data_IF_030210852392
#
_entry.id   IF_030210852392
#
_cell.length_a   1.000
_cell.length_b   1.000
_cell.length_c   1.000
_cell.angle_alpha   90.00
_cell.angle_beta   90.00
_cell.angle_gamma   90.00
#
_symmetry.space_group_name_H-M   'P 1'
#
loop_
_entity.id
_entity.type
_entity.pdbx_description
1 polymer ?
#
# COMPACT_ATOMS: atom_id res chain seq x y z
N UNK A 1 5.26 -17.49 37.91
CA UNK A 1 4.43 -16.16 37.26
C UNK A 1 4.74 -14.95 37.09
N UNK A 2 5.51 -14.24 36.54
CA UNK A 2 5.70 -13.08 36.57
C UNK A 2 5.09 -11.85 36.10
N UNK A 3 3.96 -11.74 35.47
CA UNK A 3 3.76 -11.13 34.75
C UNK A 3 4.17 -9.28 35.04
N UNK A 4 4.84 -9.12 33.92
CA UNK A 4 5.88 -8.19 33.18
C UNK A 4 4.86 -7.30 33.00
N UNK A 5 4.47 -6.19 34.18
CA UNK A 5 3.37 -4.98 33.57
C UNK A 5 4.49 -4.53 32.51
N UNK A 6 4.07 -4.34 31.42
CA UNK A 6 4.46 -3.77 30.57
C UNK A 6 3.97 -2.23 30.80
N UNK A 7 5.24 -1.32 31.47
CA UNK A 7 4.73 -0.25 31.41
C UNK A 7 4.38 0.44 30.20
N UNK A 8 3.34 0.77 29.64
CA UNK A 8 3.08 1.32 28.14
C UNK A 8 3.79 2.80 27.87
N UNK A 9 4.96 2.58 27.12
CA UNK A 9 6.18 3.03 27.12
C UNK A 9 5.51 4.23 26.09
N UNK A 10 5.83 5.51 26.31
CA UNK A 10 5.13 6.80 25.36
C UNK A 10 5.90 5.51 23.77
N UNK A 11 5.39 6.86 22.81
CA UNK A 11 5.47 6.84 21.36
C UNK A 11 6.96 7.56 21.30
N UNK A 12 7.39 8.90 22.27
CA UNK A 12 8.51 9.29 21.96
C UNK A 12 9.98 8.44 22.40
N UNK A 13 9.46 7.52 23.59
CA UNK A 13 10.44 6.74 24.24
C UNK A 13 10.33 5.32 23.31
N UNK A 14 9.69 4.70 22.80
CA UNK A 14 9.66 3.85 21.24
C UNK A 14 10.85 4.53 20.26
N UNK A 15 10.20 5.43 19.85
CA UNK A 15 11.08 6.17 19.07
C UNK A 15 12.21 6.14 19.26
N UNK A 16 12.64 6.81 20.01
CA UNK A 16 14.43 6.82 20.50
C UNK A 16 14.84 5.35 20.95
N UNK A 17 14.15 4.43 21.28
CA UNK A 17 14.61 3.21 21.89
C UNK A 17 15.84 2.97 20.20
N UNK A 18 14.50 2.88 19.54
CA UNK A 18 14.94 2.35 18.00
C UNK A 18 16.00 3.35 17.13
N UNK A 19 15.91 4.63 17.54
CA UNK A 19 17.13 5.33 17.04
C UNK A 19 16.69 6.18 15.99
N UNK A 20 14.70 6.15 15.84
CA UNK A 20 14.52 6.95 14.82
C UNK A 20 14.32 8.47 15.06
N UNK A 21 13.94 9.31 14.26
CA UNK A 21 13.64 10.72 14.51
C UNK A 21 12.65 10.66 15.11
N UNK A 22 11.76 12.08 15.70
CA UNK A 22 11.05 12.62 16.39
C UNK A 22 9.65 12.00 15.89
N UNK A 23 8.34 11.70 16.66
CA UNK A 23 7.53 11.88 15.95
C UNK A 23 6.77 13.39 15.37
N UNK A 24 6.61 13.33 14.23
CA UNK A 24 5.84 14.28 13.59
C UNK A 24 4.60 14.57 14.49
N UNK A 25 4.04 16.53 15.26
CA UNK A 25 3.36 16.62 14.99
C UNK A 25 2.09 17.12 14.29
N UNK A 26 1.17 16.65 14.01
CA UNK A 26 0.22 16.93 12.69
C UNK A 26 -0.52 18.66 12.42
N UNK A 27 -0.36 18.92 13.54
CA UNK A 27 -0.68 20.87 13.96
C UNK A 27 0.11 21.48 13.29
N UNK A 28 1.56 20.94 13.94
CA UNK A 28 3.11 22.03 13.16
C UNK A 28 2.76 21.83 11.44
N UNK A 29 2.05 20.99 10.81
CA UNK A 29 2.68 21.17 9.52
C UNK A 29 0.78 21.12 8.67
N UNK A 30 0.13 21.66 9.66
CA UNK A 30 -1.41 21.57 9.30
C UNK A 30 -1.77 22.87 8.29
N UNK A 31 -0.79 24.00 8.17
CA UNK A 31 -0.85 24.83 7.13
C UNK A 31 -0.07 24.41 5.53
N UNK A 32 0.69 23.81 5.48
CA UNK A 32 1.54 23.07 4.55
C UNK A 32 0.45 21.72 4.20
N UNK A 33 0.84 20.26 4.98
CA UNK A 33 -0.29 19.35 4.58
C UNK A 33 -1.48 19.12 5.48
N UNK A 34 -2.87 19.29 5.17
CA UNK A 34 -3.58 19.25 6.67
C UNK A 34 -4.24 18.30 6.73
N UNK A 35 -4.05 17.37 5.73
CA UNK A 35 -3.76 15.49 5.58
C UNK A 35 -3.39 14.94 6.61
N UNK A 36 -1.91 15.07 7.04
CA UNK A 36 -1.42 14.66 8.35
C UNK A 36 -2.29 14.34 9.65
N UNK A 37 -3.18 15.31 9.52
CA UNK A 37 -3.86 15.44 10.88
C UNK A 37 -5.03 14.37 10.59
N UNK A 38 -5.69 14.57 9.73
CA UNK A 38 -6.78 13.89 9.40
C UNK A 38 -6.89 11.99 9.25
N UNK A 39 -5.81 12.31 8.72
CA UNK A 39 -4.90 10.56 8.40
C UNK A 39 -4.54 10.01 9.68
N UNK A 40 -3.93 11.13 10.51
CA UNK A 40 -3.34 9.97 11.97
C UNK A 40 -4.67 9.79 13.01
N UNK A 41 -5.89 10.38 12.64
CA UNK A 41 -6.93 9.86 13.75
C UNK A 41 -7.38 8.54 12.86
N UNK A 42 -7.68 8.76 11.37
CA UNK A 42 -7.85 7.01 10.65
C UNK A 42 -7.17 5.87 11.02
N UNK A 43 -6.04 6.50 10.82
CA UNK A 43 -4.76 5.09 11.00
C UNK A 43 -4.84 4.78 12.59
N UNK A 44 -4.71 5.76 13.42
CA UNK A 44 -4.47 5.33 14.33
C UNK A 44 -5.98 4.44 15.46
N UNK A 45 -7.29 4.96 14.81
CA UNK A 45 -8.56 4.27 14.95
C UNK A 45 -8.48 2.24 14.47
N UNK A 46 -7.45 2.54 13.41
CA UNK A 46 -7.70 1.40 11.98
C UNK A 46 -6.48 0.84 12.74
N UNK A 47 -4.95 0.67 13.50
CA UNK A 47 -4.60 0.20 14.31
C UNK A 47 -4.87 0.04 14.99
N UNK A 48 -6.24 0.21 16.40
CA UNK A 48 -6.65 0.16 17.02
C UNK A 48 -7.90 -1.23 17.45
N UNK A 49 -8.55 -1.01 16.45
CA UNK A 49 -9.61 -2.36 15.70
C UNK A 49 -9.11 -3.44 15.15
N UNK A 50 -8.40 -3.62 14.35
CA UNK A 50 -7.72 -4.03 13.04
C UNK A 50 -7.30 -5.75 13.90
N UNK A 51 -6.83 -5.61 14.69
CA UNK A 51 -5.97 -7.10 15.69
C UNK A 51 -6.79 -6.78 17.45
N UNK A 52 -6.92 -7.93 17.74
CA UNK A 52 -7.54 -8.42 18.75
C UNK A 52 -6.47 -7.53 20.06
N UNK A 53 -5.14 -7.74 20.11
CA UNK A 53 -4.54 -6.64 20.56
C UNK A 53 -4.45 -4.93 19.68
N UNK A 54 -4.89 -4.38 20.78
CA UNK A 54 -4.96 -2.64 19.94
C UNK A 54 -2.92 -2.52 19.85
N UNK A 55 -3.07 -1.91 18.64
CA UNK A 55 -1.49 -1.39 18.38
C UNK A 55 -1.69 -0.09 18.09
N UNK A 56 -0.39 0.64 18.35
CA UNK A 56 -0.48 2.22 18.20
C UNK A 56 -0.10 2.40 17.21
N UNK A 57 -0.48 3.75 16.73
CA UNK A 57 -0.02 4.53 15.01
C UNK A 57 0.77 6.08 15.34
N UNK A 58 1.33 6.18 14.59
CA UNK A 58 2.35 7.50 14.47
C UNK A 58 2.95 7.76 13.22
N UNK A 59 2.70 9.55 12.94
CA UNK A 59 4.09 9.79 11.75
C UNK A 59 5.01 9.82 12.58
N UNK A 60 6.02 9.93 11.86
CA UNK A 60 8.11 10.17 12.13
C UNK A 60 8.09 11.57 10.72
N UNK A 61 9.36 11.96 11.85
CA UNK A 61 9.27 13.25 10.89
C UNK A 61 10.23 12.91 9.79
N UNK A 62 10.61 12.08 9.61
CA UNK A 62 11.68 11.13 8.31
C UNK A 62 10.93 11.69 7.02
N UNK A 63 12.08 12.06 5.78
CA UNK A 63 11.88 11.93 4.71
C UNK A 63 11.61 10.68 3.87
N UNK A 64 12.35 9.67 4.45
CA UNK A 64 12.54 8.71 3.80
C UNK A 64 10.94 8.21 3.53
N UNK A 65 11.36 6.83 2.55
CA UNK A 65 9.72 6.19 2.24
C UNK A 65 9.56 5.07 2.82
N UNK A 66 9.46 5.35 3.68
CA UNK A 66 8.89 3.66 4.60
C UNK A 66 7.62 3.36 6.03
N UNK A 67 6.54 2.37 5.72
CA UNK A 67 6.17 2.01 6.80
C UNK A 67 7.43 0.83 7.82
N UNK A 68 7.02 0.89 9.30
CA UNK A 68 7.35 -0.14 9.90
C UNK A 68 6.80 -0.50 11.06
N UNK A 69 7.11 -1.77 11.88
CA UNK A 69 6.64 -2.23 12.93
C UNK A 69 7.53 -2.36 13.93
N UNK A 70 7.76 -1.65 15.00
CA UNK A 70 7.87 -1.65 16.49
C UNK A 70 7.23 -3.29 17.38
N UNK A 71 7.44 -4.42 17.05
CA UNK A 71 7.09 -5.31 17.79
C UNK A 71 6.80 -5.33 19.54
N UNK A 72 7.81 -4.91 19.91
CA UNK A 72 8.04 -4.47 21.43
C UNK A 72 7.57 -3.58 21.95
N UNK A 73 6.98 -2.45 20.75
CA UNK A 73 5.88 -1.09 21.50
C UNK A 73 5.05 -1.26 21.01
N UNK A 74 4.33 -2.37 20.28
CA UNK A 74 3.09 -2.22 19.47
C UNK A 74 2.87 -0.87 19.01
N UNK A 75 3.86 -0.66 18.28
CA UNK A 75 3.44 0.49 16.89
C UNK A 75 4.23 0.44 15.58
N UNK A 76 3.41 0.87 15.09
CA UNK A 76 3.41 1.09 13.28
C UNK A 76 3.52 3.03 13.67
N UNK A 77 4.99 2.68 12.92
CA UNK A 77 5.09 4.24 12.13
C UNK A 77 5.44 3.93 10.72
N UNK A 78 4.27 5.29 10.45
CA UNK A 78 4.87 6.24 8.77
C UNK A 78 5.39 7.00 8.83
N UNK A 79 6.75 7.18 7.76
CA UNK A 79 7.33 8.07 7.69
C UNK A 79 6.56 9.13 7.13
N UNK A 80 7.03 11.09 7.44
CA UNK A 80 6.23 11.98 6.62
C UNK A 80 6.76 11.70 4.76
N UNK A 81 7.77 11.45 4.53
CA UNK A 81 8.14 10.81 3.33
C UNK A 81 7.19 9.72 2.72
N UNK A 82 7.23 8.82 3.64
CA UNK A 82 6.09 7.62 2.56
C UNK A 82 4.50 8.85 2.93
N UNK A 83 4.35 9.06 3.53
CA UNK A 83 2.86 9.91 3.61
C UNK A 83 2.65 10.33 2.82
N UNK A 84 3.90 11.86 2.51
CA UNK A 84 4.19 12.75 1.56
C UNK A 84 3.76 11.82 -0.12
N UNK A 85 4.67 10.49 -0.29
CA UNK A 85 4.72 10.83 -1.52
C UNK A 85 2.85 9.99 -1.72
N UNK A 86 2.79 9.52 -1.04
CA UNK A 86 1.12 8.89 -1.64
C UNK A 86 0.08 9.93 -1.53
N UNK A 87 0.32 11.06 -0.75
CA UNK A 87 -0.17 12.37 -1.05
C UNK A 87 -0.40 13.08 -3.05
N UNK A 88 1.10 12.67 -2.92
CA UNK A 88 1.46 13.13 -4.41
C UNK A 88 1.15 12.32 -5.74
N UNK A 89 1.04 10.84 -5.04
CA UNK A 89 0.83 9.80 -5.93
C UNK A 89 -1.01 10.02 -6.03
N UNK A 90 -1.90 10.54 -4.95
CA UNK A 90 -3.01 10.35 -5.04
C UNK A 90 -3.37 11.66 -6.16
N UNK A 91 -3.00 12.94 -5.51
CA UNK A 91 -2.67 14.14 -6.44
C UNK A 91 -2.43 14.07 -7.98
N UNK A 92 -1.89 12.84 -8.63
CA UNK A 92 -1.48 12.54 -9.83
C UNK A 92 -2.64 11.61 -10.77
N UNK A 93 -3.37 10.64 -10.05
CA UNK A 93 -4.25 9.74 -10.15
C UNK A 93 -5.71 10.89 -10.61
N UNK A 94 -6.07 11.81 -8.97
CA UNK A 94 -6.98 12.84 -9.69
C UNK A 94 -6.38 13.99 -10.47
N UNK A 95 -5.61 14.39 -11.14
CA UNK A 95 -5.22 15.20 -11.90
C UNK A 95 -4.79 14.96 -13.50
N UNK A 96 -4.47 12.87 -13.44
CA UNK A 96 -4.95 12.12 -14.66
C UNK A 96 -5.73 12.14 -15.77
N UNK A 97 -6.36 12.62 -15.06
CA UNK A 97 -7.86 12.37 -16.43
C UNK A 97 -8.33 11.09 -16.28
N UNK A 98 -8.19 10.20 -15.47
CA UNK A 98 -8.86 9.00 -15.34
C UNK A 98 -9.93 8.93 -14.95
N UNK A 99 -10.47 9.84 -14.41
CA UNK A 99 -11.98 9.86 -13.97
C UNK A 99 -12.74 11.38 -14.56
N UNK A 100 -13.20 10.72 -15.54
CA UNK A 100 -14.08 11.89 -16.78
C UNK A 100 -15.51 11.92 -16.36
N UNK A 101 -15.70 10.47 -15.52
CA UNK A 101 -17.48 10.76 -14.62
C UNK A 101 -17.23 11.92 -14.25
N UNK A 102 -16.40 11.94 -13.33
CA UNK A 102 -16.52 13.31 -11.98
C UNK A 102 -16.05 14.79 -12.51
N UNK A 103 -16.72 16.00 -11.97
CA UNK A 103 -16.50 16.75 -12.59
C UNK A 103 -15.07 17.45 -12.31
N UNK A 104 -15.00 18.64 -13.70
CA UNK A 104 -13.81 18.79 -14.54
C UNK A 104 -12.99 17.53 -14.99
N UNK A 105 -13.80 16.04 -15.44
CA UNK A 105 -12.96 15.84 -15.58
C UNK A 105 -12.93 15.53 -17.40
N UNK A 106 -11.78 15.43 -17.92
CA UNK A 106 -10.90 15.53 -19.20
C UNK A 106 -10.40 14.71 -19.45
N UNK A 107 -10.37 14.32 -20.88
CA UNK A 107 -9.80 12.88 -21.41
C UNK A 107 -7.93 13.28 -20.88
N UNK A 108 -7.83 12.35 -20.28
CA UNK A 108 -6.19 11.91 -19.88
C UNK A 108 -5.06 12.61 -21.23
N UNK A 109 -4.19 13.07 -20.86
CA UNK A 109 -3.21 13.67 -21.70
C UNK A 109 -1.67 12.79 -21.35
N UNK A 110 -1.75 11.71 -22.71
CA UNK A 110 -0.54 11.13 -22.58
C UNK A 110 0.80 11.81 -23.19
N UNK A 111 1.90 11.75 -22.48
CA UNK A 111 2.83 11.87 -23.30
C UNK A 111 4.41 11.75 -22.74
N UNK A 112 3.97 10.35 -22.56
CA UNK A 112 5.36 9.62 -21.94
C UNK A 112 6.96 9.61 -22.54
N UNK A 113 7.69 9.77 -22.28
CA UNK A 113 8.85 9.72 -21.81
C UNK A 113 9.90 8.58 -21.85
N UNK A 114 10.53 8.33 -22.97
CA UNK A 114 11.66 6.79 -22.71
C UNK A 114 12.44 7.32 -21.51
N UNK A 115 13.19 8.54 -21.43
CA UNK A 115 13.96 8.69 -20.08
C UNK A 115 13.17 8.55 -18.90
N UNK A 116 11.78 8.85 -18.76
CA UNK A 116 11.41 8.25 -17.37
C UNK A 116 11.03 7.31 -17.24
N UNK A 117 10.44 6.30 -18.28
CA UNK A 117 10.60 5.02 -18.16
C UNK A 117 11.88 3.89 -17.80
N UNK A 118 13.06 4.20 -17.49
CA UNK A 118 14.35 4.29 -16.40
C UNK A 118 14.42 4.26 -15.45
N UNK A 119 13.59 5.46 -14.36
CA UNK A 119 13.74 6.30 -13.51
C UNK A 119 12.80 5.80 -12.36
N UNK A 120 13.50 5.19 -11.34
CA UNK A 120 12.43 4.70 -9.99
C UNK A 120 11.19 6.08 -9.88
N UNK A 121 10.26 5.04 -9.90
CA UNK A 121 8.96 6.05 -10.10
C UNK A 121 8.87 6.97 -8.82
N UNK A 122 9.49 6.38 -7.32
CA UNK A 122 9.75 7.48 -6.07
C UNK A 122 10.90 8.33 -6.55
N UNK A 123 11.74 8.51 -7.17
CA UNK A 123 12.37 9.67 -7.46
C UNK A 123 11.73 10.92 -8.07
N UNK A 124 10.31 10.52 -8.78
CA UNK A 124 9.70 11.71 -9.17
C UNK A 124 8.80 12.13 -8.05
N UNK A 125 8.61 11.26 -7.39
CA UNK A 125 7.65 11.52 -5.72
C UNK A 125 7.90 12.10 -4.78
N UNK A 126 9.34 12.36 -4.18
CA UNK A 126 10.43 12.41 -3.41
C UNK A 126 10.76 13.56 -2.58
N UNK A 127 11.04 14.39 -3.91
CA UNK A 127 12.18 15.42 -3.50
C UNK A 127 11.76 16.59 -2.77
N UNK A 128 10.40 16.71 -2.47
CA UNK A 128 10.09 17.65 -1.53
C UNK A 128 8.94 17.25 -0.62
N UNK A 129 8.53 17.82 0.90
CA UNK A 129 7.14 17.69 1.42
C UNK A 129 6.06 18.00 0.83
N UNK A 130 5.00 17.71 0.25
CA UNK A 130 3.68 17.65 -0.40
C UNK A 130 3.17 18.92 0.20
N UNK A 131 2.93 19.97 -0.76
CA UNK A 131 2.60 21.17 -0.42
C UNK A 131 0.82 21.26 -0.79
N UNK A 132 -0.11 21.07 -0.38
CA UNK A 132 -1.45 21.21 -0.36
C UNK A 132 -1.69 22.12 -0.80
N UNK A 133 -1.74 23.76 -0.34
CA UNK A 133 -1.91 24.98 -1.76
C UNK A 133 -1.28 24.43 -3.03
N UNK A 134 0.07 24.07 -3.20
CA UNK A 134 0.50 24.03 -4.34
C UNK A 134 0.01 22.93 -5.40
N UNK A 135 0.22 21.57 -4.87
CA UNK A 135 0.01 20.86 -5.46
C UNK A 135 -1.76 20.14 -5.74
N UNK A 136 -2.77 20.55 -5.09
CA UNK A 136 -4.69 20.64 -5.05
C UNK A 136 -4.31 21.78 -5.61
N UNK A 137 -3.91 22.83 -6.55
CA UNK A 137 -4.54 24.13 -6.62
C UNK A 137 -5.39 24.08 -7.86
N UNK A 138 -5.06 22.81 -9.16
CA UNK A 138 -5.92 22.70 -10.18
C UNK A 138 -7.41 22.36 -10.04
N UNK A 139 -7.56 21.59 -8.69
CA UNK A 139 -8.57 20.59 -8.60
C UNK A 139 -9.15 21.03 -7.15
N UNK A 140 -8.76 21.32 -6.20
CA UNK A 140 -8.71 21.61 -4.92
C UNK A 140 -10.43 22.62 -4.52
N UNK A 141 -11.03 22.79 -5.81
CA UNK A 141 -11.97 23.61 -5.85
C UNK A 141 -13.25 22.94 -6.24
N UNK A 142 -12.91 21.55 -6.65
CA UNK A 142 -14.44 20.99 -6.69
C UNK A 142 -14.11 19.44 -5.39
N UNK A 143 -15.40 19.65 -4.96
CA UNK A 143 -15.53 18.88 -3.97
C UNK A 143 -15.55 17.53 -4.32
N UNK A 144 -15.68 16.80 -5.69
CA UNK A 144 -15.79 15.76 -6.27
C UNK A 144 -14.54 15.21 -6.28
N UNK A 145 -14.01 16.25 -6.55
CA UNK A 145 -12.01 15.73 -7.11
C UNK A 145 -11.66 15.96 -5.57
N UNK A 146 -12.12 16.53 -4.60
CA UNK A 146 -11.32 16.63 -3.36
C UNK A 146 -11.99 15.45 -2.82
N UNK A 147 -13.13 14.51 -2.90
CA UNK A 147 -13.54 13.21 -2.52
C UNK A 147 -12.70 11.71 -2.68
N UNK A 148 -12.53 12.42 -4.23
CA UNK A 148 -11.47 11.24 -5.09
C UNK A 148 -9.95 11.05 -4.48
N UNK A 149 -9.73 12.23 -4.43
CA UNK A 149 -8.36 12.53 -3.87
C UNK A 149 -8.31 11.84 -2.02
N UNK A 150 -9.06 12.33 -1.70
CA UNK A 150 -9.28 11.89 -0.10
C UNK A 150 -9.64 10.07 -0.30
N UNK A 151 -10.43 10.01 -0.87
CA UNK A 151 -10.52 8.61 -0.96
C UNK A 151 -9.52 7.61 -1.87
N UNK A 152 -8.90 7.91 -2.52
CA UNK A 152 -7.56 7.39 -2.95
C UNK A 152 -6.82 7.18 -1.69
N UNK A 153 -6.15 8.72 -1.01
CA UNK A 153 -5.45 8.77 -0.04
C UNK A 153 -5.65 7.78 1.17
N UNK A 154 -6.76 7.83 1.07
CA UNK A 154 -7.24 6.83 2.64
C UNK A 154 -6.81 5.42 2.14
N UNK A 155 -7.44 4.76 0.69
CA UNK A 155 -7.40 3.60 0.33
C UNK A 155 -5.91 3.08 0.53
N UNK A 156 -4.90 4.25 -0.16
CA UNK A 156 -3.22 3.91 -0.27
C UNK A 156 -3.11 3.75 1.55
N UNK A 157 -3.13 4.67 2.12
CA UNK A 157 -2.60 4.47 3.33
C UNK A 157 -2.98 3.71 4.02
N UNK A 158 -4.17 3.47 4.11
CA UNK A 158 -4.72 2.13 4.98
C UNK A 158 -4.46 0.68 4.50
N UNK A 159 -4.01 0.68 2.86
CA UNK A 159 -3.64 -0.80 2.36
C UNK A 159 -2.02 -0.87 3.17
N UNK A 160 -1.42 0.05 2.98
CA UNK A 160 0.24 0.30 3.73
C UNK A 160 0.01 0.05 5.42
N UNK A 161 -0.78 0.31 6.21
CA UNK A 161 -0.70 -0.28 7.80
C UNK A 161 -1.15 -1.21 7.75
N UNK A 162 -2.53 -1.48 6.94
CA UNK A 162 -3.11 -3.26 6.85
C UNK A 162 -1.78 -4.41 6.85
N UNK A 163 -1.10 -3.73 5.58
CA UNK A 163 -0.33 -4.60 5.61
C UNK A 163 0.82 -4.97 6.68
N UNK A 164 1.38 -3.40 6.94
CA UNK A 164 2.25 -4.10 8.55
C UNK A 164 1.47 -4.24 9.66
N UNK A 165 0.22 -4.37 9.87
CA UNK A 165 -0.81 -5.06 10.66
C UNK A 165 -0.69 -6.37 10.17
N UNK A 166 -0.77 -6.90 9.01
CA UNK A 166 -0.36 -8.73 8.80
C UNK A 166 0.95 -8.87 9.28
N UNK A 167 2.01 -8.29 9.07
CA UNK A 167 3.01 -8.39 9.93
C UNK A 167 2.95 -8.96 11.48
N UNK A 168 2.61 -8.05 12.02
CA UNK A 168 2.07 -8.25 13.56
C UNK A 168 1.06 -9.48 13.75
N UNK A 169 -0.09 -9.64 12.92
CA UNK A 169 -0.69 -10.28 13.17
C UNK A 169 -0.33 -11.87 13.15
N UNK A 170 0.70 -12.38 11.67
CA UNK A 170 1.30 -12.97 11.60
C UNK A 170 2.94 -13.46 12.69
N UNK A 171 2.75 -12.53 13.16
CA UNK A 171 3.83 -12.23 14.28
C UNK A 171 4.98 -13.11 13.75
N UNK A 172 5.32 -12.20 12.56
CA UNK A 172 6.75 -11.89 11.48
C UNK A 172 8.10 -11.38 12.15
N UNK A 173 7.88 -10.51 13.46
CA UNK A 173 8.89 -10.37 13.99
C UNK A 173 9.21 -10.67 15.54
N UNK A 174 7.95 -12.18 15.58
CA UNK A 174 8.51 -12.42 17.41
C UNK A 174 10.07 -13.67 17.08
N UNK A 175 10.20 -14.10 16.45
CA UNK A 175 11.44 -15.09 16.31
C UNK A 175 12.70 -14.06 16.35
N UNK A 176 12.81 -13.17 16.22
CA UNK A 176 13.89 -12.50 16.25
C UNK A 176 14.18 -11.68 18.13
N UNK A 177 13.31 -12.07 18.91
CA UNK A 177 13.20 -11.38 19.93
C UNK A 177 14.10 -11.77 20.89
N UNK A 178 15.01 -12.76 20.77
CA UNK A 178 15.93 -13.42 21.31
C UNK A 178 17.16 -12.59 21.44
N UNK A 179 17.36 -11.48 20.24
CA UNK A 179 18.63 -10.75 20.40
C UNK A 179 18.44 -9.29 20.73
N UNK A 180 19.43 -8.60 21.85
CA UNK A 180 19.41 -7.65 22.44
C UNK A 180 18.66 -6.00 21.36
N UNK A 181 17.99 -6.01 20.03
CA UNK A 181 17.42 -4.87 19.30
C UNK A 181 16.11 -5.27 18.95
N UNK A 182 15.43 -4.18 19.52
CA UNK A 182 14.29 -4.33 18.64
C UNK A 182 14.29 -4.44 16.89
N UNK A 183 13.20 -5.17 16.84
CA UNK A 183 13.19 -5.93 15.03
C UNK A 183 12.54 -4.62 14.74
N UNK A 184 12.96 -3.89 13.47
CA UNK A 184 12.03 -3.16 12.46
C UNK A 184 11.96 -4.31 11.40
N UNK A 185 10.71 -3.71 11.05
CA UNK A 185 10.08 -4.55 9.84
C UNK A 185 10.21 -3.17 8.36
N UNK A 186 11.22 -2.83 7.96
CA UNK A 186 11.09 -1.78 6.86
C UNK A 186 10.54 -1.97 5.29
N UNK A 187 9.84 -1.30 4.63
CA UNK A 187 9.52 -1.38 3.47
C UNK A 187 10.25 0.42 2.73
N UNK A 188 11.19 -0.79 2.19
CA UNK A 188 12.31 -0.05 1.54
C UNK A 188 11.98 -0.13 0.08
N UNK A 189 11.92 1.11 -0.57
CA UNK A 189 12.54 1.23 -2.47
C UNK A 189 13.69 0.67 -2.58
N UNK A 190 14.56 0.13 -2.53
CA UNK A 190 15.86 -0.72 -2.88
C UNK A 190 16.91 -1.22 -1.54
N UNK A 191 16.12 -2.08 -0.81
CA UNK A 191 16.87 -3.19 0.13
C UNK A 191 18.18 -3.63 -0.54
N UNK A 192 19.05 -3.87 0.77
CA UNK A 192 20.39 -5.04 0.10
C UNK A 192 19.50 -6.37 -0.60
N UNK A 193 20.35 -6.93 -0.98
CA UNK A 193 20.12 -8.51 -1.48
C UNK A 193 20.36 -9.30 -0.15
N UNK A 194 19.79 -10.35 -0.09
CA UNK A 194 19.84 -11.55 1.21
C UNK A 194 20.74 -12.52 0.45
N UNK A 195 20.61 -13.73 1.24
CA UNK A 195 20.97 -14.73 0.89
C UNK A 195 19.86 -15.94 0.52
N UNK A 196 19.74 -16.95 0.03
CA UNK A 196 18.21 -17.44 -0.68
C UNK A 196 17.55 -18.00 0.04
N UNK A 197 18.15 -18.09 1.02
CA UNK A 197 17.07 -18.78 2.26
C UNK A 197 16.22 -17.54 3.00
N UNK A 198 17.18 -16.71 3.50
CA UNK A 198 16.71 -15.08 4.26
C UNK A 198 15.59 -14.50 2.97
N UNK A 199 15.67 -14.92 1.96
CA UNK A 199 15.11 -13.96 0.73
C UNK A 199 13.91 -14.38 0.69
N UNK A 200 13.62 -15.82 0.40
CA UNK A 200 12.57 -16.48 0.15
C UNK A 200 11.59 -16.57 1.04
N UNK A 201 12.04 -16.68 2.75
CA UNK A 201 11.54 -16.15 4.05
C UNK A 201 10.96 -15.01 4.11
N UNK A 202 11.42 -13.82 3.68
CA UNK A 202 11.66 -12.56 3.19
C UNK A 202 10.05 -12.35 2.67
N UNK A 203 10.50 -12.75 1.27
CA UNK A 203 9.26 -12.76 0.65
C UNK A 203 8.12 -13.36 0.67
N UNK A 204 7.88 -14.54 1.46
CA UNK A 204 6.80 -15.27 1.90
C UNK A 204 6.22 -14.32 2.90
N UNK A 205 7.10 -13.57 3.95
CA UNK A 205 5.92 -12.98 4.75
C UNK A 205 5.73 -11.53 3.84
N UNK A 206 5.90 -11.02 2.89
CA UNK A 206 5.32 -9.91 2.60
C UNK A 206 4.08 -10.33 1.56
N UNK A 207 3.94 -11.42 0.96
CA UNK A 207 3.10 -12.31 0.24
C UNK A 207 1.72 -12.08 1.29
N UNK A 208 1.97 -12.92 2.59
CA UNK A 208 1.21 -13.32 3.84
C UNK A 208 0.72 -11.82 4.21
N UNK A 209 1.14 -10.67 4.07
CA UNK A 209 0.96 -9.54 4.74
C UNK A 209 0.09 -8.51 3.55
N UNK A 210 0.65 -9.08 2.39
CA UNK A 210 -0.27 -8.04 1.08
C UNK A 210 -1.28 -8.64 1.23
N UNK A 211 -1.82 -10.02 0.99
CA UNK A 211 -2.72 -10.98 1.21
C UNK A 211 -3.90 -10.53 2.33
N UNK A 212 -3.36 -10.04 3.45
CA UNK A 212 -4.12 -9.73 4.73
C UNK A 212 -4.11 -7.99 4.32
N UNK A 213 -3.42 -7.49 4.09
CA UNK A 213 -4.14 -5.98 3.64
C UNK A 213 -5.16 -5.87 3.33
N UNK A 214 -5.37 -6.94 1.76
CA UNK A 214 -5.59 -6.59 0.45
C UNK A 214 -7.51 -7.41 1.13
N UNK A 215 -7.33 -8.34 1.98
CA UNK A 215 -8.78 -9.03 2.65
C UNK A 215 -9.52 -7.79 3.52
N UNK A 216 -8.71 -7.25 4.41
CA UNK A 216 -8.67 -6.53 5.23
C UNK A 216 -9.33 -5.06 5.11
N UNK A 217 -8.69 -4.63 3.68
CA UNK A 217 -8.95 -3.31 3.09
C UNK A 217 -10.68 -3.95 2.29
N UNK A 218 -10.71 -4.25 2.00
CA UNK A 218 -12.12 -5.16 1.01
C UNK A 218 -13.12 -5.21 2.00
N UNK A 219 -13.19 -5.33 3.26
CA UNK A 219 -14.21 -5.57 4.28
C UNK A 219 -14.16 -4.30 4.79
N UNK A 220 -13.20 -3.29 4.81
CA UNK A 220 -13.49 -2.25 5.59
C UNK A 220 -14.36 -0.98 4.30
N UNK A 221 -13.57 -1.64 3.36
CA UNK A 221 -14.64 -0.57 2.45
C UNK A 221 -16.15 -1.38 2.45
N UNK A 222 -16.00 -2.79 2.37
CA UNK A 222 -17.97 -3.09 2.59
C UNK A 222 -18.43 -2.55 3.75
N UNK A 223 -17.96 -2.62 4.59
CA UNK A 223 -18.59 -1.58 6.06
C UNK A 223 -19.22 -0.37 6.19
N UNK A 224 -17.67 0.40 5.60
CA UNK A 224 -17.99 1.77 5.41
C UNK A 224 -18.81 2.48 4.62
N UNK A 225 -18.85 2.15 3.67
CA UNK A 225 -20.30 2.20 2.24
C UNK A 225 -21.60 2.03 2.93
N UNK A 226 -21.87 0.53 3.84
CA UNK A 226 -22.71 0.53 4.57
C UNK A 226 -23.22 1.14 5.45
N UNK A 227 -22.22 1.90 6.30
CA UNK A 227 -22.42 2.71 7.58
C UNK A 227 -22.79 3.79 7.12
N UNK A 228 -22.37 4.30 6.17
CA UNK A 228 -22.22 5.94 5.31
C UNK A 228 -23.26 5.98 4.45
N UNK A 229 -23.81 5.16 3.94
CA UNK A 229 -25.32 4.61 2.85
C UNK A 229 -26.21 6.14 2.88
N UNK A 230 -26.36 6.69 1.96
CA UNK A 230 -27.41 7.93 1.84
C UNK A 230 -26.37 9.06 2.24
N UNK A 231 -25.29 8.81 2.45
CA UNK A 231 -24.51 10.46 2.87
C UNK A 231 -24.06 10.34 1.19
N UNK A 232 -24.06 11.97 0.90
CA UNK A 232 -24.01 12.57 -0.35
C UNK A 232 -22.73 12.20 -0.67
N UNK A 233 -21.86 12.21 -0.47
CA UNK A 233 -20.53 11.91 -0.75
C UNK A 233 -20.33 10.36 -0.96
N UNK A 234 -20.80 9.10 -0.16
CA UNK A 234 -20.86 7.91 -0.25
C UNK A 234 -22.03 7.51 -1.43
N UNK A 235 -23.05 8.16 -1.22
CA UNK A 235 -23.24 8.39 -2.72
C UNK A 235 -22.97 8.00 -3.69
N UNK A 236 -22.17 9.81 -4.47
CA UNK A 236 -21.34 9.73 -5.15
C UNK A 236 -20.42 8.91 -5.82
N UNK A 237 -19.97 8.35 -4.72
CA UNK A 237 -18.46 7.41 -4.86
C UNK A 237 -19.12 6.50 -5.50
N UNK A 238 -20.53 5.45 -4.76
CA UNK A 238 -20.77 4.30 -5.16
C UNK A 238 -21.54 4.92 -6.63
N UNK A 239 -21.99 5.84 -7.04
CA UNK A 239 -22.61 5.91 -8.36
C UNK A 239 -21.53 6.17 -9.76
N UNK A 240 -20.29 6.97 -9.06
CA UNK A 240 -19.73 6.91 -10.35
C UNK A 240 -18.04 6.23 -10.56
N UNK A 241 -17.89 5.73 -9.27
CA UNK A 241 -16.38 4.83 -8.76
C UNK A 241 -16.85 3.41 -8.63
N UNK A 242 -17.25 3.39 -7.35
CA UNK A 242 -17.59 1.78 -7.30
C UNK A 242 -19.35 1.30 -7.41
N UNK A 243 -19.85 1.48 -8.40
CA UNK A 243 -20.92 0.70 -8.80
C UNK A 243 -20.61 -1.39 -8.85
N UNK A 244 -21.30 -1.45 -7.66
CA UNK A 244 -21.48 -2.88 -7.63
C UNK A 244 -20.14 -3.57 -7.25
N UNK A 245 -20.17 -4.89 -7.00
CA UNK A 245 -18.93 -5.37 -6.52
C UNK A 245 -17.53 -5.50 -7.09
N UNK A 246 -17.64 -5.80 -8.45
CA UNK A 246 -16.99 -5.63 -9.78
C UNK A 246 -15.58 -4.57 -9.54
N UNK A 247 -16.72 -3.58 -9.46
CA UNK A 247 -15.73 -1.74 -9.60
C UNK A 247 -14.91 -1.93 -7.99
N UNK A 248 -15.55 -2.09 -7.09
CA UNK A 248 -15.06 -2.36 -5.35
C UNK A 248 -13.92 -3.05 -5.21
N UNK A 249 -13.80 -4.33 -6.12
CA UNK A 249 -12.65 -5.17 -6.13
C UNK A 249 -11.76 -4.51 -7.00
N UNK A 250 -12.64 -4.17 -8.17
CA UNK A 250 -11.53 -3.44 -9.66
C UNK A 250 -10.42 -2.10 -8.52
N UNK A 251 -11.05 -1.08 -8.39
CA UNK A 251 -10.69 -0.24 -7.38
C UNK A 251 -9.61 -0.44 -6.37
N UNK A 252 -10.17 -1.25 -5.61
CA UNK A 252 -8.96 -1.68 -4.17
C UNK A 252 -7.26 -1.98 -5.13
N UNK A 253 -7.59 -3.54 -6.11
CA UNK A 253 -6.67 -3.88 -6.95
C UNK A 253 -5.73 -3.05 -7.65
N UNK A 254 -6.41 -1.93 -8.37
CA UNK A 254 -5.98 -0.82 -9.12
C UNK A 254 -4.84 -0.09 -8.36
N UNK A 255 -5.56 0.17 -6.74
CA UNK A 255 -4.90 0.84 -5.96
C UNK A 255 -3.62 0.24 -5.30
N UNK A 256 -3.67 -0.97 -5.41
CA UNK A 256 -2.40 -1.79 -4.56
C UNK A 256 -1.24 -1.69 -5.82
N UNK A 257 -1.78 -2.15 -7.04
CA UNK A 257 -1.19 -1.99 -8.24
C UNK A 257 -0.33 -0.62 -8.49
N UNK A 258 -0.66 0.33 -7.94
CA UNK A 258 -0.20 1.74 -8.44
C UNK A 258 0.61 2.27 -7.29
N UNK A 259 0.05 1.28 -5.87
CA UNK A 259 1.52 1.51 -5.00
C UNK A 259 2.82 0.57 -4.95
N UNK A 260 2.85 -0.63 -5.48
CA UNK A 260 3.01 -1.38 -5.47
C UNK A 260 4.29 -1.14 -6.68
N UNK A 261 3.84 -0.59 -8.04
CA UNK A 261 4.68 -0.09 -8.88
C UNK A 261 5.38 1.22 -8.69
N UNK A 262 4.59 2.01 -7.53
CA UNK A 262 5.66 2.83 -6.80
C UNK A 262 7.34 2.51 -6.19
N UNK A 263 6.62 1.45 -5.08
CA UNK A 263 7.53 0.70 -4.37
C UNK A 263 9.14 -0.29 -5.27
N UNK A 264 8.39 -0.16 -6.09
CA UNK A 264 8.91 -1.32 -6.89
C UNK A 264 10.40 -1.17 -7.03
N UNK A 265 11.69 -1.81 -6.94
CA UNK A 265 12.38 -1.61 -7.50
C UNK A 265 12.82 -2.10 -9.40
N UNK A 266 13.19 -0.32 -9.47
CA UNK A 266 13.54 -0.48 -11.03
C UNK A 266 14.47 -1.16 -11.72
N UNK A 267 15.29 -2.16 -11.01
CA UNK A 267 16.31 -3.13 -11.47
C UNK A 267 15.80 -4.66 -11.51
N UNK A 268 14.95 -5.39 -10.34
CA UNK A 268 15.19 -6.40 -10.23
C UNK A 268 14.83 -7.58 -11.13
N UNK A 269 14.71 -7.33 -12.70
CA UNK A 269 14.92 -8.16 -13.44
C UNK A 269 16.23 -8.34 -13.88
N UNK A 270 17.13 -7.66 -13.81
CA UNK A 270 18.34 -8.14 -13.75
C UNK A 270 19.15 -9.07 -12.19
N UNK A 271 18.54 -9.08 -11.44
CA UNK A 271 18.83 -9.60 -9.97
C UNK A 271 18.23 -11.41 -10.15
N UNK A 272 19.39 -11.50 -9.11
CA UNK A 272 18.68 -12.79 -8.56
C UNK A 272 16.78 -12.76 -7.71
N UNK A 273 16.12 -13.15 -8.25
CA UNK A 273 14.74 -13.67 -7.80
C UNK A 273 14.49 -13.85 -6.38
N UNK A 274 15.58 -14.75 -6.33
CA UNK A 274 15.38 -15.55 -4.61
C UNK A 274 16.09 -15.00 -3.56
N UNK A 275 16.53 -13.37 -3.40
CA UNK A 275 17.96 -12.65 -2.90
C UNK A 275 17.01 -11.66 -2.62
N UNK A 276 15.79 -11.33 -3.33
CA UNK A 276 15.32 -9.88 -2.74
C UNK A 276 14.85 -10.41 -1.92
N UNK A 277 14.18 -8.91 -0.88
CA UNK A 277 13.75 -8.99 0.27
C UNK A 277 12.14 -8.68 0.21
N UNK A 278 11.62 -8.16 -1.03
CA UNK A 278 10.57 -8.25 -1.35
C UNK A 278 10.14 -8.97 -2.58
N UNK A 279 9.56 -9.52 -2.99
CA UNK A 279 9.15 -10.09 -4.66
C UNK A 279 8.86 -8.66 -5.55
N UNK A 280 9.10 -8.98 -6.89
CA UNK A 280 8.52 -7.75 -7.62
C UNK A 280 7.28 -7.41 -7.61
N UNK A 281 6.66 -5.85 -7.76
CA UNK A 281 5.80 -5.53 -8.16
C UNK A 281 4.63 -6.39 -9.00
N UNK A 282 4.85 -6.74 -10.03
CA UNK A 282 4.10 -7.73 -10.92
C UNK A 282 4.33 -8.93 -10.34
N UNK A 283 4.82 -9.39 -9.37
CA UNK A 283 4.91 -10.69 -8.89
C UNK A 283 3.52 -10.81 -7.60
N UNK A 284 3.98 -9.62 -6.88
CA UNK A 284 3.06 -9.67 -5.51
C UNK A 284 1.35 -9.25 -6.31
N UNK A 285 1.39 -8.12 -7.20
CA UNK A 285 -0.25 -8.37 -8.44
C UNK A 285 -0.72 -9.86 -8.56
N UNK A 286 0.28 -9.97 -9.37
CA UNK A 286 0.20 -11.43 -9.80
C UNK A 286 -1.04 -12.92 -8.60
N UNK A 287 -0.28 -12.49 -7.13
CA UNK A 287 -0.87 -13.13 -6.14
C UNK A 287 -1.98 -12.57 -5.38
N UNK A 288 -2.21 -11.22 -5.83
CA UNK A 288 -3.42 -10.69 -5.35
C UNK A 288 -4.40 -11.11 -6.58
N UNK A 289 -4.20 -11.18 -7.59
CA UNK A 289 -4.91 -11.58 -8.80
C UNK A 289 -5.57 -13.13 -8.06
N UNK A 290 -4.66 -13.96 -8.31
CA UNK A 290 -4.98 -15.45 -7.86
C UNK A 290 -5.81 -15.18 -6.75
N UNK A 291 -5.07 -14.65 -5.62
CA UNK A 291 -6.58 -14.76 -4.16
C UNK A 291 -8.07 -14.17 -4.48
N UNK A 292 -7.88 -13.02 -5.28
CA UNK A 292 -9.36 -12.57 -5.53
C UNK A 292 -9.91 -14.06 -6.87
N UNK A 293 -9.52 -14.65 -7.57
CA UNK A 293 -9.73 -15.85 -8.37
C UNK A 293 -10.33 -16.56 -7.14
N UNK A 294 -9.60 -17.01 -5.93
CA UNK A 294 -9.73 -17.89 -5.25
C UNK A 294 -11.11 -17.72 -4.00
N UNK A 295 -11.19 -16.53 -3.79
CA UNK A 295 -11.70 -16.24 -2.97
C UNK A 295 -13.34 -15.63 -4.14
N UNK A 296 -13.37 -15.59 -5.08
CA UNK A 296 -14.48 -15.30 -6.34
C UNK A 296 -14.92 -13.82 -5.70
N UNK A 297 -16.05 -13.41 -6.53
CA UNK A 297 -16.71 -12.42 -6.43
C UNK A 297 -18.28 -12.81 -6.37
N UNK A 298 -18.94 -12.07 -5.36
CA UNK A 298 -20.38 -12.41 -5.47
C UNK A 298 -20.96 -12.27 -6.99
N UNK A 299 -21.84 -13.21 -7.64
CA UNK A 299 -22.84 -13.70 -8.74
C UNK A 299 -21.91 -13.51 -9.94
N UNK A 300 -21.07 -13.66 -9.62
CA UNK A 300 -19.50 -13.84 -10.53
C UNK A 300 -19.51 -15.32 -10.91
N UNK A 301 -19.39 -16.04 -12.11
CA UNK A 301 -18.42 -17.21 -12.38
C UNK A 301 -17.03 -17.44 -12.30
N UNK A 302 -16.37 -18.15 -12.26
CA UNK A 302 -14.47 -18.38 -11.92
C UNK A 302 -14.06 -17.59 -13.29
N UNK A 303 -14.69 -18.09 -14.58
CA UNK A 303 -14.36 -17.57 -15.71
C UNK A 303 -14.82 -15.62 -16.18
N UNK A 304 -16.05 -15.36 -15.58
CA UNK A 304 -16.09 -14.09 -15.31
C UNK A 304 -14.92 -13.30 -14.29
N UNK A 305 -14.85 -13.78 -13.59
CA UNK A 305 -13.72 -12.94 -12.60
C UNK A 305 -12.47 -13.45 -13.34
N UNK A 306 -12.16 -13.84 -14.19
CA UNK A 306 -11.14 -14.13 -14.52
C UNK A 306 -10.82 -13.31 -15.83
N UNK A 307 -11.64 -13.09 -16.56
CA UNK A 307 -11.76 -11.87 -17.93
C UNK A 307 -11.91 -10.68 -16.83
N UNK A 308 -12.75 -10.13 -15.90
CA UNK A 308 -12.95 -9.26 -15.01
C UNK A 308 -11.22 -8.60 -14.47
N UNK A 309 -10.35 -9.63 -14.08
CA UNK A 309 -9.03 -9.86 -13.72
C UNK A 309 -7.86 -8.92 -15.12
N UNK A 310 -7.95 -9.84 -15.96
CA UNK A 310 -7.36 -9.75 -17.46
C UNK A 310 -7.63 -7.68 -17.65
N UNK A 311 -9.40 -7.62 -17.64
CA UNK A 311 -9.95 -6.01 -17.82
C UNK A 311 -8.90 -5.17 -16.81
N UNK A 312 -8.76 -5.22 -15.54
CA UNK A 312 -7.95 -4.46 -14.39
C UNK A 312 -6.88 -4.78 -14.71
N UNK A 313 -5.85 -5.65 -15.38
CA UNK A 313 -4.30 -6.05 -15.79
C UNK A 313 -4.21 -4.47 -16.58
N UNK A 314 -4.64 -4.42 -17.50
CA UNK A 314 -4.86 -3.73 -18.53
C UNK A 314 -5.02 -2.03 -18.45
N UNK A 315 -6.36 -1.94 -17.55
CA UNK A 315 -6.84 -0.35 -16.93
C UNK A 315 -5.38 0.02 -15.97
N UNK A 316 -4.65 -1.44 -15.48
CA UNK A 316 -4.21 -0.36 -14.31
C UNK A 316 -2.70 -0.15 -15.32
N UNK A 317 -2.25 -0.90 -16.15
CA UNK A 317 -1.09 -0.30 -17.17
C UNK A 317 -1.39 1.02 -17.61
N UNK A 318 -2.60 1.47 -18.34
CA UNK A 318 -3.29 2.45 -18.50
C UNK A 318 -2.87 3.41 -17.47
N UNK A 319 -3.43 3.22 -16.66
CA UNK A 319 -3.61 4.24 -15.37
C UNK A 319 -2.41 4.85 -14.81
N UNK A 320 -1.18 3.61 -14.99
CA UNK A 320 0.06 3.79 -14.47
C UNK A 320 0.96 4.81 -15.26
N UNK A 321 0.61 4.37 -16.78
CA UNK A 321 1.59 4.93 -17.76
C UNK A 321 0.69 6.45 -17.93
N UNK A 322 -0.17 6.73 -17.70
CA UNK A 322 -0.39 7.82 -17.12
C UNK A 322 -0.53 8.87 -16.24
N UNK A 323 -0.68 8.06 -15.12
CA UNK A 323 -0.22 9.13 -13.66
C UNK A 323 1.28 9.31 -13.54
N UNK A 324 2.07 8.49 -14.41
CA UNK A 324 3.70 8.79 -14.32
C UNK A 324 4.27 8.90 -15.70
N UNK A 325 3.78 9.15 -16.38
CA UNK A 325 3.77 9.72 -18.09
C UNK A 325 4.85 8.46 -18.81
N UNK A 326 4.88 7.00 -18.21
CA UNK A 326 5.54 5.94 -18.77
C UNK A 326 4.85 5.52 -19.94
N UNK A 327 6.15 4.82 -20.80
CA UNK A 327 5.59 3.41 -21.58
C UNK A 327 4.73 2.40 -21.03
N UNK A 328 3.10 2.00 -21.15
CA UNK A 328 2.72 0.81 -20.29
C UNK A 328 3.77 -0.36 -20.05
N UNK A 329 3.92 -1.31 -19.32
CA UNK A 329 4.55 -2.48 -19.48
C UNK A 329 3.90 -3.58 -19.67
N UNK A 330 3.18 -3.72 -21.32
CA UNK A 330 2.50 -4.41 -21.26
C UNK A 330 2.56 -6.12 -21.12
N UNK A 331 4.05 -6.73 -21.22
CA UNK A 331 4.09 -8.16 -20.91
C UNK A 331 4.54 -8.34 -19.16
N UNK A 332 4.15 -7.37 -18.28
CA UNK A 332 4.92 -7.64 -17.09
C UNK A 332 4.06 -8.87 -16.48
N UNK A 333 2.92 -9.19 -16.53
CA UNK A 333 2.71 -10.58 -16.25
C UNK A 333 3.26 -12.05 -16.62
N UNK A 334 4.09 -11.97 -17.84
CA UNK A 334 4.44 -12.90 -19.04
C UNK A 334 5.65 -12.97 -18.18
N UNK A 335 6.33 -11.83 -18.02
CA UNK A 335 7.88 -12.16 -17.28
C UNK A 335 7.89 -12.62 -16.07
N UNK A 336 6.82 -12.37 -14.95
CA UNK A 336 6.75 -13.36 -13.52
C UNK A 336 5.98 -14.66 -13.95
N UNK A 337 6.01 -14.70 -15.12
CA UNK A 337 5.58 -16.35 -15.75
C UNK A 337 6.59 -17.10 -16.29
N UNK A 338 7.19 -16.74 -16.56
CA UNK A 338 8.54 -17.23 -16.52
C UNK A 338 9.23 -18.44 -16.00
N UNK A 339 10.18 -19.81 -16.20
CA UNK A 339 10.28 -20.92 -15.31
C UNK A 339 11.35 -20.49 -13.86
N UNK A 340 11.78 -19.62 -13.95
CA UNK A 340 12.51 -18.88 -12.44
C UNK A 340 11.43 -18.22 -11.03
N UNK A 341 9.94 -17.73 -12.18
CA UNK A 341 9.19 -17.39 -11.02
C UNK A 341 8.09 -17.99 -10.77
N UNK A 342 7.86 -19.37 -11.84
CA UNK A 342 7.48 -20.93 -10.78
C UNK A 342 8.40 -21.82 -9.88
N UNK A 343 9.50 -21.22 -10.23
CA UNK A 343 10.27 -21.98 -8.72
C UNK A 343 10.25 -21.47 -7.76
N UNK A 344 10.39 -19.42 -8.11
CA UNK A 344 10.06 -18.95 -6.51
C UNK A 344 9.15 -19.01 -5.92
N UNK A 345 7.56 -19.17 -6.90
CA UNK A 345 6.34 -19.72 -6.14
C UNK A 345 6.21 -20.82 -5.72
N UNK A 346 6.88 -21.35 -6.28
CA UNK A 346 6.75 -23.14 -5.21
C UNK A 346 8.02 -23.23 -3.57
N UNK A 347 8.86 -22.28 -3.99
CA UNK A 347 9.34 -22.46 -3.03
C UNK A 347 9.22 -21.34 -1.57
N UNK A 348 7.85 -20.66 -1.95
CA UNK A 348 7.50 -19.50 -1.23
C UNK A 348 6.24 -20.41 -0.74
N UNK A 349 5.59 -20.85 -1.74
CA UNK A 349 4.46 -21.92 -1.14
C UNK A 349 4.96 -23.06 0.15
N UNK A 350 6.10 -23.39 -0.06
CA UNK A 350 6.40 -24.27 1.10
C UNK A 350 7.18 -23.39 2.12
N UNK A 351 7.52 -22.49 2.68
CA UNK A 351 7.73 -20.97 3.49
C UNK A 351 6.19 -20.77 4.06
N UNK A 352 5.63 -21.10 3.15
CA UNK A 352 3.66 -19.95 3.58
C UNK A 352 3.87 -20.98 5.43
N UNK A 353 3.60 -21.84 5.19
CA UNK A 353 3.17 -22.55 6.79
C UNK A 353 3.79 -21.97 7.97
N UNK A 354 5.27 -21.59 7.83
CA UNK A 354 5.64 -21.07 8.77
C UNK A 354 5.78 -20.07 8.87
N UNK A 355 5.14 -18.81 8.27
CA UNK A 355 4.58 -17.83 8.62
C UNK A 355 3.58 -17.72 8.67
N UNK A 356 2.34 -18.15 8.02
CA UNK A 356 0.66 -17.78 8.43
C UNK A 356 0.22 -18.27 10.08
N UNK A 357 0.36 -17.74 10.79
CA UNK A 357 -0.58 -17.19 12.10
C UNK A 357 -2.05 -17.91 11.45
N UNK A 358 -2.77 -19.20 11.92
CA UNK A 358 -4.06 -19.81 11.29
C UNK A 358 -4.68 -19.94 12.83
N UNK A 359 -4.50 -19.05 13.13
CA UNK A 359 -5.43 -18.63 14.64
C UNK A 359 -7.33 -18.21 14.11
#
# INVERSE_FOLDING_TARGET
>A
MNTMEYSHMNIDDALRQERLEPRLVPSDIADINPWFLIMERDLSSLCQQALPKPVRFTFNVSHSIQACVFYRSNLVVMTAGMFNVLCRLASRIVTSGAFVAFEGGVEPIWTPSVENSFKSVTSDLSSIAFDWGVESKSWQKSGERQLIFFYILQTLTRFVILHELGHISHNHGARFQGGHSGFVDVDLAQPELLTNEEGVASQAREIIADNFAFIRLRELQERELAAKAGAEATDLLVKKLLPGEEERVGFLLTMAYVYFHMMDRHDWHSLDVFKLTHPPAPFRLKNLFALTLERGIVNLAEDEVGELLVRYHYGCNALVSVVYNHYPLVSLFEEVSAPRFDKLFNALYEEYPKWQNLE
#
